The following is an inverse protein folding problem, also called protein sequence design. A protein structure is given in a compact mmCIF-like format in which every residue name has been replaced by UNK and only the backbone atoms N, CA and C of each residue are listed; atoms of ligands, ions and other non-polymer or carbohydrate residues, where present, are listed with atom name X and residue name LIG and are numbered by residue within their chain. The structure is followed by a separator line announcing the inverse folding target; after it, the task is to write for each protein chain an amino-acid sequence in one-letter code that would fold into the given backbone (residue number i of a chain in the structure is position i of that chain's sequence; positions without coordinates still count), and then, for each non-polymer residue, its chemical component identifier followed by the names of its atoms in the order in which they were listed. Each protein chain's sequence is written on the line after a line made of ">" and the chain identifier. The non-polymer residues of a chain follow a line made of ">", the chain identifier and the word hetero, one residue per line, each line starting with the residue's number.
data_IF_797301814741
#
_entry.id   IF_797301814741
#
_cell.length_a   1.000
_cell.length_b   1.000
_cell.length_c   1.000
_cell.angle_alpha   90.00
_cell.angle_beta   90.00
_cell.angle_gamma   90.00
#
_symmetry.space_group_name_H-M   'P 1'
#
loop_
_entity.id
_entity.type
_entity.pdbx_description
1 polymer ?
#
# COMPACT_ATOMS: atom_id res chain seq x y z
N UNK A 1 38.02 23.29 53.60
CA UNK A 1 37.15 22.57 52.62
C UNK A 1 37.00 21.68 51.84
N UNK A 2 35.57 20.80 52.44
CA UNK A 2 36.00 18.88 52.02
C UNK A 2 35.47 19.23 50.65
N UNK A 3 36.26 18.85 49.55
CA UNK A 3 35.44 18.54 48.31
C UNK A 3 34.68 17.19 48.61
N UNK A 4 33.47 16.87 49.03
CA UNK A 4 32.74 15.77 48.54
C UNK A 4 32.69 14.88 47.08
N UNK A 5 33.39 14.06 46.74
CA UNK A 5 33.03 13.36 45.33
C UNK A 5 31.81 12.67 45.73
N UNK A 6 30.96 13.07 44.27
CA UNK A 6 30.04 12.39 44.32
C UNK A 6 29.73 11.27 43.77
N UNK A 7 29.98 10.02 44.66
CA UNK A 7 30.07 9.02 44.42
C UNK A 7 28.34 7.63 44.46
N UNK A 8 27.29 8.83 43.61
CA UNK A 8 26.29 8.17 43.52
C UNK A 8 25.59 8.50 41.98
N UNK A 9 25.41 7.49 41.42
CA UNK A 9 24.41 7.32 40.01
C UNK A 9 23.38 8.21 40.43
N UNK A 10 22.96 9.29 39.62
CA UNK A 10 21.61 10.09 40.24
C UNK A 10 20.51 9.46 39.07
N UNK A 11 19.73 8.14 39.47
CA UNK A 11 18.30 7.34 39.19
C UNK A 11 17.92 8.03 38.43
N UNK A 12 17.72 9.44 39.23
CA UNK A 12 16.09 10.12 38.82
C UNK A 12 15.94 10.49 36.95
N UNK A 13 17.50 11.05 36.85
CA UNK A 13 17.28 11.49 35.71
C UNK A 13 17.26 10.61 34.38
N UNK A 14 18.32 9.68 35.21
CA UNK A 14 18.55 8.51 34.03
C UNK A 14 17.02 7.75 32.85
N UNK A 15 16.38 7.47 34.36
CA UNK A 15 14.64 7.20 34.14
C UNK A 15 14.31 7.77 33.64
N UNK A 16 13.98 9.36 33.62
CA UNK A 16 13.34 10.45 32.55
C UNK A 16 14.06 10.29 31.26
N UNK A 17 14.92 10.06 30.83
CA UNK A 17 15.62 9.73 29.51
C UNK A 17 15.14 8.56 29.00
N UNK A 18 15.33 7.28 29.66
CA UNK A 18 14.34 6.05 29.33
C UNK A 18 13.29 6.31 29.08
N UNK A 19 12.33 6.86 29.49
CA UNK A 19 11.09 6.94 29.25
C UNK A 19 10.66 7.59 28.58
N UNK A 20 11.52 9.20 27.65
CA UNK A 20 11.13 9.78 27.08
C UNK A 20 11.71 9.08 25.85
N UNK A 21 12.64 7.83 25.57
CA UNK A 21 13.72 7.46 24.52
C UNK A 21 12.29 6.06 24.38
N UNK A 22 11.83 5.75 25.30
CA UNK A 22 10.72 4.52 24.80
C UNK A 22 9.55 5.46 23.84
N UNK A 23 8.94 6.32 24.73
CA UNK A 23 7.88 6.98 24.11
C UNK A 23 8.09 7.46 22.87
N UNK A 24 9.47 8.21 22.25
CA UNK A 24 9.67 8.07 20.88
C UNK A 24 9.33 6.82 20.40
N UNK A 25 10.32 6.35 20.64
CA UNK A 25 10.13 4.56 19.75
C UNK A 25 8.52 3.90 19.40
N UNK A 26 7.78 4.05 20.22
CA UNK A 26 6.86 3.57 20.27
C UNK A 26 5.45 4.59 19.42
N UNK A 27 5.94 5.76 19.66
CA UNK A 27 5.35 6.80 18.73
C UNK A 27 5.51 6.83 16.92
N UNK A 28 6.74 6.83 16.89
CA UNK A 28 7.48 6.39 15.27
C UNK A 28 6.87 4.91 14.87
N UNK A 29 6.95 3.88 15.81
CA UNK A 29 6.73 2.79 15.57
C UNK A 29 5.66 2.03 14.98
N UNK A 30 4.05 3.27 15.29
CA UNK A 30 2.94 3.41 14.90
C UNK A 30 2.59 4.51 13.73
N UNK A 31 3.42 5.19 14.18
CA UNK A 31 3.40 6.49 12.51
C UNK A 31 4.05 5.18 11.34
N UNK A 32 4.86 4.27 11.25
CA UNK A 32 5.36 3.80 10.58
C UNK A 32 4.64 2.60 10.19
N UNK A 33 3.60 1.57 11.41
CA UNK A 33 2.47 1.59 10.44
C UNK A 33 1.55 1.91 10.19
N UNK A 34 0.90 3.06 9.76
CA UNK A 34 -0.25 3.86 9.13
C UNK A 34 0.26 4.60 8.51
N UNK A 35 1.45 4.61 7.37
CA UNK A 35 1.74 4.90 6.96
C UNK A 35 1.04 4.55 4.80
N UNK A 36 0.11 3.88 5.03
CA UNK A 36 -0.47 3.47 4.28
C UNK A 36 -2.35 4.06 4.61
N UNK A 37 -2.77 5.26 3.96
CA UNK A 37 -3.87 5.64 3.69
C UNK A 37 -4.49 3.81 3.38
N UNK A 38 -5.70 3.91 4.55
CA UNK A 38 -6.55 2.61 4.77
C UNK A 38 -7.21 2.78 3.21
N UNK A 39 -6.80 1.78 2.55
CA UNK A 39 -7.76 1.60 1.52
C UNK A 39 -8.05 0.47 1.54
N UNK A 40 -9.16 0.41 1.71
CA UNK A 40 -10.18 -1.17 1.78
C UNK A 40 -10.34 -1.65 0.72
N UNK A 41 -9.27 -2.33 0.13
CA UNK A 41 -9.08 -3.46 -1.16
C UNK A 41 -10.34 -4.70 -0.26
N UNK A 42 -11.36 -4.67 -1.12
CA UNK A 42 -12.05 -5.75 -1.00
C UNK A 42 -11.20 -7.01 -1.35
N UNK A 43 -11.41 -8.16 0.28
CA UNK A 43 -10.39 -9.17 -0.22
C UNK A 43 -11.09 -9.92 -1.06
N UNK A 44 -10.55 -10.50 -2.21
CA UNK A 44 -10.79 -11.48 -3.03
C UNK A 44 -10.36 -12.96 -2.29
N UNK A 45 -11.81 -13.46 -1.56
CA UNK A 45 -12.14 -14.43 -0.98
C UNK A 45 -11.73 -15.43 -2.44
N UNK A 46 -10.95 -16.09 -2.64
CA UNK A 46 -10.48 -17.53 -3.19
C UNK A 46 -11.92 -18.35 -2.60
N UNK A 47 -12.55 -19.09 -2.97
CA UNK A 47 -13.94 -19.82 -2.75
C UNK A 47 -15.09 -19.89 -2.55
N UNK A 48 -15.84 -19.99 -4.02
CA UNK A 48 -17.20 -20.12 -4.43
C UNK A 48 -17.36 -19.42 -5.72
N UNK A 49 -18.22 -20.64 -6.39
CA UNK A 49 -18.86 -20.48 -7.51
C UNK A 49 -19.62 -19.57 -7.10
N UNK A 50 -19.62 -18.10 -7.50
CA UNK A 50 -21.06 -17.22 -8.13
C UNK A 50 -19.90 -16.10 -8.46
N UNK A 51 -19.48 -16.23 -10.06
CA UNK A 51 -18.87 -15.52 -10.70
C UNK A 51 -19.48 -14.40 -11.31
N UNK A 52 -19.54 -12.98 -9.98
CA UNK A 52 -19.45 -11.70 -10.73
C UNK A 52 -17.98 -11.62 -11.18
N UNK A 53 -18.20 -11.35 -12.64
CA UNK A 53 -17.52 -11.28 -13.47
C UNK A 53 -16.59 -10.19 -13.57
N UNK A 54 -15.47 -10.14 -12.09
CA UNK A 54 -14.74 -9.60 -12.00
C UNK A 54 -13.37 -9.12 -13.30
N UNK A 55 -13.44 -8.12 -13.64
CA UNK A 55 -12.59 -7.75 -14.62
C UNK A 55 -11.26 -7.40 -14.11
N UNK A 56 -10.22 -8.89 -14.53
CA UNK A 56 -8.86 -8.10 -14.03
C UNK A 56 -8.10 -7.31 -14.92
N UNK A 57 -7.47 -6.87 -14.57
CA UNK A 57 -6.57 -5.75 -15.81
C UNK A 57 -5.04 -5.76 -14.82
N UNK A 58 -4.01 -6.36 -15.26
CA UNK A 58 -3.18 -6.77 -15.08
C UNK A 58 -1.93 -5.97 -16.01
N UNK A 59 -0.81 -5.02 -15.47
CA UNK A 59 0.17 -4.18 -15.99
C UNK A 59 1.38 -4.69 -15.50
N UNK A 60 2.33 -4.75 -16.84
CA UNK A 60 3.57 -5.79 -16.30
C UNK A 60 4.58 -4.75 -16.39
N UNK A 61 5.74 -4.65 -16.27
CA UNK A 61 6.88 -4.10 -16.07
C UNK A 61 7.13 -3.14 -17.13
N UNK A 62 6.97 -3.65 -18.12
CA UNK A 62 7.29 -3.05 -19.49
C UNK A 62 6.12 -1.86 -20.01
N UNK A 63 4.94 -2.02 -19.13
CA UNK A 63 3.59 -1.18 -19.44
C UNK A 63 2.37 -2.04 -20.41
N UNK A 64 2.63 -3.01 -20.44
CA UNK A 64 1.68 -4.10 -21.23
C UNK A 64 0.60 -4.28 -20.49
N UNK A 65 -0.54 -4.14 -21.18
CA UNK A 65 -1.61 -4.13 -20.28
C UNK A 65 -2.23 -5.81 -20.85
N UNK A 66 -2.25 -6.61 -19.95
CA UNK A 66 -3.33 -7.64 -19.98
C UNK A 66 -4.60 -7.48 -19.28
N UNK A 67 -5.48 -8.04 -20.02
CA UNK A 67 -7.27 -8.64 -19.78
C UNK A 67 -7.31 -9.83 -20.04
N UNK A 68 -7.79 -10.67 -18.94
CA UNK A 68 -7.90 -12.32 -19.33
C UNK A 68 -6.88 -12.78 -19.66
N UNK A 69 -5.73 -12.43 -19.64
CA UNK A 69 -4.36 -13.04 -19.83
C UNK A 69 -4.04 -12.98 -21.41
N UNK A 70 -4.84 -12.01 -21.98
CA UNK A 70 -4.50 -11.33 -23.65
C UNK A 70 -4.05 -9.97 -23.69
N UNK A 71 -2.67 -9.75 -24.00
CA UNK A 71 -2.52 -8.44 -24.15
C UNK A 71 -3.43 -7.15 -25.20
N UNK A 72 -3.40 -6.09 -24.32
CA UNK A 72 -4.33 -5.32 -25.17
C UNK A 72 -3.34 -4.25 -25.08
N UNK A 73 -4.28 -2.96 -26.30
CA UNK A 73 -3.53 -1.50 -25.99
C UNK A 73 -5.10 -0.82 -25.54
N UNK A 74 -4.19 0.13 -25.02
CA UNK A 74 -5.01 1.35 -24.28
C UNK A 74 -6.48 1.25 -24.73
N UNK A 75 -6.09 1.72 -26.37
CA UNK A 75 -7.82 1.67 -27.03
C UNK A 75 -8.60 0.69 -27.22
N UNK A 76 -7.85 -0.74 -27.08
CA UNK A 76 -8.60 -1.80 -27.21
C UNK A 76 -9.29 -2.26 -25.55
N UNK A 77 -8.44 -1.69 -24.76
CA UNK A 77 -8.71 -1.86 -23.32
C UNK A 77 -10.27 -0.97 -23.22
N UNK A 78 -10.44 0.05 -23.46
CA UNK A 78 -11.36 1.32 -23.68
C UNK A 78 -12.65 0.80 -23.98
N UNK A 79 -12.45 -0.16 -25.58
CA UNK A 79 -13.75 -0.49 -26.28
C UNK A 79 -13.95 -1.95 -25.38
N UNK A 80 -13.10 -2.56 -24.18
CA UNK A 80 -13.42 -3.64 -23.71
C UNK A 80 -14.20 -3.54 -22.42
N UNK A 81 -13.70 -2.57 -21.75
CA UNK A 81 -14.42 -1.80 -20.42
C UNK A 81 -15.55 -1.11 -20.91
N UNK A 82 -15.98 -0.58 -22.29
CA UNK A 82 -17.01 -0.01 -22.80
C UNK A 82 -18.47 -1.16 -22.74
N UNK A 83 -17.81 -2.50 -23.49
CA UNK A 83 -18.97 -3.50 -22.88
C UNK A 83 -19.09 -3.72 -21.71
N UNK A 84 -18.24 -3.79 -20.77
CA UNK A 84 -18.84 -4.66 -19.47
C UNK A 84 -19.70 -3.40 -19.06
N UNK A 85 -20.82 -3.74 -18.43
CA UNK A 85 -21.60 -2.58 -17.61
C UNK A 85 -20.95 -2.23 -16.26
N UNK A 86 -21.58 -1.04 -15.99
CA UNK A 86 -20.66 0.00 -14.97
C UNK A 86 -20.97 -1.02 -13.89
N UNK A 87 -21.51 -1.80 -13.60
CA UNK A 87 -22.04 -2.09 -12.59
C UNK A 87 -21.09 -3.52 -12.40
N UNK A 88 -19.86 -3.67 -13.01
CA UNK A 88 -18.83 -4.89 -12.82
C UNK A 88 -17.41 -4.25 -12.16
N UNK A 89 -17.47 -4.96 -10.47
CA UNK A 89 -16.32 -4.76 -10.62
C UNK A 89 -15.38 -5.07 -11.65
N UNK A 90 -13.86 -3.82 -10.92
CA UNK A 90 -12.50 -3.77 -11.87
C UNK A 90 -11.65 -3.75 -11.03
N UNK A 91 -10.77 -4.97 -10.61
CA UNK A 91 -9.22 -5.13 -10.24
C UNK A 91 -8.29 -4.50 -11.08
N UNK A 92 -7.35 -3.56 -10.57
CA UNK A 92 -6.23 -3.60 -11.18
C UNK A 92 -5.64 -3.69 -10.71
N UNK A 93 -3.96 -4.65 -10.99
CA UNK A 93 -3.19 -5.09 -10.53
C UNK A 93 -1.72 -4.52 -11.90
N UNK A 94 -0.86 -3.93 -10.92
CA UNK A 94 0.32 -3.43 -11.26
C UNK A 94 1.94 -3.88 -10.79
N UNK A 95 2.61 -4.34 -11.82
CA UNK A 95 3.75 -4.29 -11.39
C UNK A 95 4.53 -2.98 -10.45
N UNK A 96 5.29 -3.88 -9.82
CA UNK A 96 6.08 -2.45 -8.41
C UNK A 96 6.97 -1.40 -9.89
N UNK A 97 7.75 -1.50 -10.84
CA UNK A 97 8.56 -0.94 -11.44
C UNK A 97 7.88 -0.57 -12.59
N UNK A 98 6.44 -0.45 -12.67
CA UNK A 98 5.51 0.85 -14.01
C UNK A 98 6.12 1.80 -13.36
N UNK A 99 6.15 2.59 -14.85
CA UNK A 99 6.28 4.05 -15.05
C UNK A 99 4.25 4.35 -14.49
N UNK A 100 4.19 5.18 -13.91
CA UNK A 100 3.32 5.59 -13.22
C UNK A 100 2.32 6.06 -14.25
N UNK A 101 2.86 6.68 -15.02
CA UNK A 101 1.90 7.70 -15.84
C UNK A 101 1.13 6.41 -16.88
N UNK A 102 1.73 4.87 -17.16
CA UNK A 102 0.97 4.65 -17.82
C UNK A 102 -0.27 3.96 -17.13
N UNK A 103 -0.38 3.57 -15.03
CA UNK A 103 -0.97 3.44 -14.83
C UNK A 103 -1.98 4.22 -14.15
N UNK A 104 -1.89 5.66 -14.46
CA UNK A 104 -2.61 6.44 -14.31
C UNK A 104 -3.56 6.68 -15.93
N UNK A 105 -2.38 6.54 -16.82
CA UNK A 105 -3.28 6.35 -18.15
C UNK A 105 -4.76 5.18 -18.47
N UNK A 106 -4.46 4.01 -17.12
CA UNK A 106 -5.30 3.33 -17.55
C UNK A 106 -6.61 3.20 -16.79
N UNK A 107 -6.12 4.28 -15.69
CA UNK A 107 -7.28 4.91 -14.91
C UNK A 107 -8.03 5.36 -15.41
N UNK A 108 -7.74 6.47 -16.17
CA UNK A 108 -8.16 8.01 -16.75
C UNK A 108 -9.29 6.82 -18.13
N UNK A 109 -9.33 5.34 -18.43
CA UNK A 109 -10.15 4.71 -19.57
C UNK A 109 -11.76 4.76 -19.05
#
# INVERSE_FOLDING_TARGET
>A
MQEREFDYINVIPLVDIMLVLLTIVLTTSTFIATGVIPVELPVASKGGETALKTVTIDIDKAGIIYVDSRALSLEALRNRLASVGREVPVLIRADRDIRLQVFVGVLDV
#
